data_IF_081122719186
#
_entry.id   IF_081122719186
#
_cell.length_a   1.000
_cell.length_b   1.000
_cell.length_c   1.000
_cell.angle_alpha   90.00
_cell.angle_beta   90.00
_cell.angle_gamma   90.00
#
_symmetry.space_group_name_H-M   'P 1'
#
loop_
_entity.id
_entity.type
_entity.pdbx_description
1 polymer ?
#
# COMPACT_ATOMS: atom_id res chain seq x y z
N UNK A 1 39.18 -25.49 -44.37
CA UNK A 1 39.27 -26.18 -42.72
C UNK A 1 38.78 -25.20 -41.98
N UNK A 2 37.90 -25.03 -41.39
CA UNK A 2 36.84 -24.37 -40.51
C UNK A 2 36.37 -25.89 -39.77
N UNK A 3 36.50 -25.18 -38.26
CA UNK A 3 36.04 -25.82 -37.11
C UNK A 3 34.62 -25.26 -36.97
N UNK A 4 33.24 -25.82 -37.32
CA UNK A 4 32.19 -24.97 -36.84
C UNK A 4 31.90 -25.94 -35.23
N UNK A 5 32.52 -24.77 -34.20
CA UNK A 5 32.51 -24.55 -32.65
C UNK A 5 30.72 -24.11 -32.71
N UNK A 6 30.09 -25.46 -32.89
CA UNK A 6 28.79 -25.22 -32.17
C UNK A 6 28.83 -25.17 -30.43
N UNK A 7 28.70 -24.29 -29.61
CA UNK A 7 28.83 -24.19 -28.67
C UNK A 7 27.85 -24.99 -27.57
N UNK A 8 27.94 -25.42 -26.44
CA UNK A 8 27.59 -26.56 -25.54
C UNK A 8 26.00 -25.52 -25.85
N UNK A 9 24.75 -26.14 -25.90
CA UNK A 9 23.05 -26.17 -25.62
C UNK A 9 23.37 -26.31 -24.61
N UNK A 10 23.16 -24.93 -23.70
CA UNK A 10 23.85 -24.87 -22.30
C UNK A 10 22.28 -25.66 -21.78
N UNK A 11 23.25 -27.25 -21.22
CA UNK A 11 22.34 -28.38 -20.47
C UNK A 11 21.33 -27.76 -20.05
N UNK A 12 20.47 -29.19 -20.38
CA UNK A 12 19.36 -29.69 -19.37
C UNK A 12 19.68 -30.20 -18.35
N UNK A 13 19.51 -28.59 -17.54
CA UNK A 13 19.41 -28.61 -15.84
C UNK A 13 18.54 -29.49 -15.39
N UNK A 14 18.53 -30.39 -15.12
CA UNK A 14 17.74 -32.20 -14.68
C UNK A 14 16.02 -31.08 -14.01
N UNK A 15 15.41 -31.53 -14.81
CA UNK A 15 14.21 -30.49 -14.30
C UNK A 15 13.52 -30.60 -13.14
N UNK A 16 14.33 -31.50 -12.32
CA UNK A 16 13.69 -31.73 -11.15
C UNK A 16 14.66 -32.01 -10.05
N UNK A 17 15.41 -30.42 -9.88
CA UNK A 17 16.11 -30.18 -9.09
C UNK A 17 15.01 -29.65 -7.94
N UNK A 18 14.47 -30.97 -7.24
CA UNK A 18 13.44 -31.11 -5.94
C UNK A 18 13.34 -29.64 -5.80
N UNK A 19 12.67 -28.86 -5.37
CA UNK A 19 12.61 -27.45 -4.85
C UNK A 19 13.00 -28.34 -2.89
N UNK A 20 14.12 -28.03 -2.30
CA UNK A 20 14.39 -28.70 -1.28
C UNK A 20 13.61 -27.81 -0.74
N UNK A 21 12.81 -28.31 0.74
CA UNK A 21 11.82 -28.00 2.14
C UNK A 21 12.14 -26.76 1.99
N UNK A 22 14.16 -26.11 2.79
CA UNK A 22 14.43 -25.44 3.13
C UNK A 22 14.59 -24.28 1.89
N UNK A 23 14.40 -24.49 1.25
CA UNK A 23 14.10 -23.52 -0.35
C UNK A 23 12.62 -22.78 0.02
N UNK A 24 11.53 -23.84 0.25
CA UNK A 24 10.00 -23.45 0.26
C UNK A 24 9.87 -22.73 1.34
N UNK A 25 10.72 -23.38 2.67
CA UNK A 25 10.37 -22.71 3.75
C UNK A 25 11.11 -20.83 4.13
N UNK A 26 12.00 -20.89 3.35
CA UNK A 26 12.58 -19.52 3.77
C UNK A 26 11.93 -18.87 2.45
N UNK A 27 11.14 -19.06 1.24
CA UNK A 27 10.51 -18.17 0.55
C UNK A 27 9.10 -17.83 0.97
N UNK A 28 8.56 -19.08 2.14
CA UNK A 28 7.44 -18.73 2.89
C UNK A 28 7.79 -17.73 3.99
N UNK A 29 8.88 -17.16 4.88
CA UNK A 29 9.68 -16.66 5.86
C UNK A 29 9.15 -14.99 5.07
N UNK A 30 9.88 -14.81 3.69
CA UNK A 30 10.03 -13.66 3.44
C UNK A 30 8.26 -13.33 2.80
N UNK A 31 7.61 -14.29 2.59
CA UNK A 31 6.34 -13.86 1.88
C UNK A 31 5.12 -13.39 2.94
N UNK A 32 5.51 -14.08 4.25
CA UNK A 32 4.61 -14.22 5.52
C UNK A 32 5.33 -12.48 6.24
N UNK A 33 6.65 -12.27 5.93
CA UNK A 33 6.96 -11.01 6.67
C UNK A 33 6.48 -10.14 5.56
N UNK A 34 6.72 -9.48 4.02
CA UNK A 34 6.00 -8.51 3.33
C UNK A 34 4.28 -8.45 3.65
N UNK A 35 3.69 -9.91 3.76
CA UNK A 35 2.59 -9.84 4.29
C UNK A 35 2.20 -8.90 5.56
N UNK A 36 2.93 -9.39 6.69
CA UNK A 36 2.72 -8.89 7.72
C UNK A 36 3.25 -7.29 8.06
N UNK A 37 4.21 -6.46 6.67
CA UNK A 37 4.21 -5.65 6.53
C UNK A 37 2.68 -4.80 5.59
N UNK A 38 2.26 -5.36 5.47
CA UNK A 38 0.90 -5.09 4.27
C UNK A 38 0.10 -4.70 5.59
N UNK A 39 -0.38 -5.62 6.35
CA UNK A 39 -0.82 -5.87 7.79
C UNK A 39 -0.66 -4.29 8.48
N UNK A 40 0.17 -4.12 8.60
CA UNK A 40 0.73 -3.08 9.95
C UNK A 40 0.47 -1.91 8.72
N UNK A 41 1.01 -1.61 7.43
CA UNK A 41 0.35 -0.38 6.73
C UNK A 41 -1.19 -0.01 6.70
N UNK A 42 -2.00 -1.41 6.82
CA UNK A 42 -3.19 -1.24 6.58
C UNK A 42 -3.83 -0.36 7.81
N UNK A 43 -3.42 -1.47 8.75
CA UNK A 43 -3.75 -0.82 10.20
C UNK A 43 -3.48 0.63 10.26
N UNK A 44 -2.19 1.32 9.87
CA UNK A 44 -2.01 2.35 9.78
C UNK A 44 -2.28 3.63 9.12
N UNK A 45 -3.06 3.17 8.38
CA UNK A 45 -4.32 3.77 7.02
C UNK A 45 -5.28 3.82 8.08
N UNK A 46 -6.11 2.59 8.41
CA UNK A 46 -7.31 2.94 8.77
C UNK A 46 -7.21 3.57 10.07
N UNK A 47 -6.21 3.64 10.67
CA UNK A 47 -5.75 4.71 11.87
C UNK A 47 -5.96 5.74 11.46
N UNK A 48 -5.18 6.14 10.78
CA UNK A 48 -4.81 7.44 10.40
C UNK A 48 -6.37 8.07 9.13
N UNK A 49 -6.70 7.58 8.39
CA UNK A 49 -8.14 8.33 8.11
C UNK A 49 -9.68 8.08 9.03
N UNK A 50 -9.35 6.87 9.87
CA UNK A 50 -10.27 6.69 11.03
C UNK A 50 -10.37 7.90 12.77
N UNK A 51 -9.03 8.39 12.43
CA UNK A 51 -8.66 9.48 13.59
C UNK A 51 -9.25 10.54 13.22
N UNK A 52 -7.87 10.84 12.47
CA UNK A 52 -7.65 12.27 11.63
C UNK A 52 -8.49 13.04 11.23
N UNK A 53 -9.49 12.27 10.39
CA UNK A 53 -10.66 13.23 9.79
C UNK A 53 -11.70 13.93 10.63
N UNK A 54 -12.39 13.07 11.45
CA UNK A 54 -13.27 13.43 12.29
C UNK A 54 -12.74 14.47 13.39
N UNK A 55 -11.46 14.92 13.67
CA UNK A 55 -11.06 15.98 14.28
C UNK A 55 -11.15 17.09 13.12
N UNK A 56 -10.13 17.14 11.33
CA UNK A 56 -10.63 18.22 10.79
C UNK A 56 -12.10 18.44 10.37
N UNK A 57 -13.07 17.63 10.64
CA UNK A 57 -14.60 18.05 10.28
C UNK A 57 -14.69 19.06 11.57
N UNK A 58 -14.64 18.57 12.41
CA UNK A 58 -14.84 19.43 13.60
C UNK A 58 -14.57 21.31 13.81
N UNK A 59 -13.03 21.13 13.34
CA UNK A 59 -12.74 22.61 12.91
C UNK A 59 -13.14 23.23 11.74
N UNK A 60 -13.45 22.43 10.45
CA UNK A 60 -14.16 22.86 9.74
C UNK A 60 -15.57 23.39 10.01
N UNK A 61 -16.32 22.56 11.19
CA UNK A 61 -18.05 23.09 11.00
C UNK A 61 -17.26 24.22 12.35
N UNK A 62 -16.62 24.41 13.68
CA UNK A 62 -16.54 25.24 14.06
C UNK A 62 -16.33 26.41 13.48
N UNK A 63 -15.88 26.71 12.07
CA UNK A 63 -15.10 27.58 11.63
C UNK A 63 -15.54 28.12 10.68
N UNK A 64 -17.06 27.56 10.85
CA UNK A 64 -18.53 27.72 9.23
C UNK A 64 -17.36 27.87 7.83
N UNK A 65 -16.41 27.15 7.81
CA UNK A 65 -15.84 27.46 6.68
C UNK A 65 -16.37 26.27 5.34
N UNK A 66 -16.48 27.00 4.14
CA UNK A 66 -16.69 25.97 3.16
C UNK A 66 -15.43 25.36 3.02
N UNK A 67 -15.72 23.65 2.94
CA UNK A 67 -15.15 22.90 2.42
C UNK A 67 -14.03 22.24 0.88
N UNK A 68 -12.97 23.06 0.56
CA UNK A 68 -12.07 22.58 -0.36
C UNK A 68 -12.98 21.46 -1.07
N UNK A 69 -13.19 21.31 -2.08
CA UNK A 69 -13.32 19.82 -3.10
C UNK A 69 -12.50 18.50 -2.54
N UNK A 70 -11.13 18.63 -2.66
CA UNK A 70 -10.42 17.64 -2.21
C UNK A 70 -10.55 17.35 -0.32
N UNK A 71 -10.71 18.42 0.02
CA UNK A 71 -10.61 17.78 1.66
C UNK A 71 -12.48 17.19 1.73
N UNK A 72 -13.50 17.91 1.01
CA UNK A 72 -14.53 17.02 1.39
C UNK A 72 -14.31 15.39 0.82
N UNK A 73 -13.71 15.36 -0.36
CA UNK A 73 -13.54 13.87 -0.95
C UNK A 73 -12.74 12.87 0.08
N UNK A 74 -11.78 13.73 1.00
CA UNK A 74 -10.93 12.99 2.12
C UNK A 74 -11.74 13.04 2.93
N UNK A 75 -13.05 13.67 3.48
CA UNK A 75 -14.07 13.22 4.93
C UNK A 75 -14.87 12.34 4.05
N UNK A 76 -14.86 11.94 2.84
CA UNK A 76 -16.04 11.03 2.16
C UNK A 76 -15.32 10.07 2.39
N UNK A 77 -13.86 9.79 1.70
CA UNK A 77 -13.06 8.43 2.24
C UNK A 77 -12.86 8.19 3.42
N UNK A 78 -12.76 8.52 4.32
CA UNK A 78 -12.42 8.26 5.96
C UNK A 78 -14.31 8.46 6.32
N UNK A 79 -15.01 8.78 6.02
CA UNK A 79 -16.26 8.32 6.50
C UNK A 79 -16.63 6.65 5.76
N UNK A 80 -15.65 6.53 4.94
CA UNK A 80 -16.19 4.83 4.44
C UNK A 80 -15.25 4.28 5.19
N UNK A 81 -14.12 4.36 5.23
CA UNK A 81 -12.95 3.69 6.01
C UNK A 81 -13.60 3.85 7.35
N UNK A 82 -14.42 4.57 8.07
CA UNK A 82 -14.51 4.46 9.47
C UNK A 82 -15.73 3.50 9.27
N UNK A 83 -16.69 3.60 8.68
CA UNK A 83 -18.27 2.60 8.70
C UNK A 83 -17.89 1.47 7.83
N UNK A 84 -16.77 1.20 7.40
CA UNK A 84 -16.77 -0.35 6.48
C UNK A 84 -14.95 -0.55 6.66
N UNK A 85 -14.20 0.05 7.71
CA UNK A 85 -12.82 -0.83 8.12
C UNK A 85 -12.88 -2.32 8.19
N UNK A 86 -13.65 -2.91 8.89
CA UNK A 86 -14.18 -4.14 9.11
C UNK A 86 -13.73 -4.97 7.79
N UNK A 87 -14.25 -4.29 6.60
CA UNK A 87 -14.11 -5.15 5.35
C UNK A 87 -12.80 -4.34 4.70
N UNK A 88 -12.09 -3.33 5.21
CA UNK A 88 -11.20 -3.70 4.63
C UNK A 88 -9.69 -4.31 4.84
N UNK A 89 -10.33 -4.70 6.40
CA UNK A 89 -9.18 -5.76 7.21
C UNK A 89 -9.29 -7.10 6.85
N UNK A 90 -10.60 -7.39 6.32
CA UNK A 90 -11.07 -8.56 6.00
C UNK A 90 -11.00 -8.75 4.51
N UNK A 91 -10.46 -8.05 3.58
CA UNK A 91 -9.94 -7.76 2.13
C UNK A 91 -8.59 -7.24 2.34
N UNK A 92 -8.11 -7.10 2.91
CA UNK A 92 -6.56 -7.45 3.31
C UNK A 92 -5.56 -8.73 3.64
N UNK A 93 -6.51 -9.71 4.56
CA UNK A 93 -6.35 -11.11 4.97
C UNK A 93 -7.09 -11.84 3.78
N UNK A 94 -7.94 -11.55 3.21
CA UNK A 94 -8.31 -12.86 2.51
C UNK A 94 -8.15 -12.20 0.85
N UNK A 95 -7.54 -11.43 0.70
CA UNK A 95 -6.89 -11.04 -0.47
C UNK A 95 -5.49 -11.11 -0.74
N UNK A 96 -4.79 -10.44 0.22
CA UNK A 96 -3.00 -10.64 0.35
C UNK A 96 -2.57 -12.00 0.99
N UNK A 97 -3.07 -13.06 2.02
CA UNK A 97 -2.78 -14.47 1.87
C UNK A 97 -2.84 -15.04 1.27
N UNK A 98 -3.82 -15.38 -0.33
CA UNK A 98 -3.72 -16.36 -0.75
C UNK A 98 -2.63 -15.59 -2.33
N UNK A 99 -2.35 -14.17 -2.30
CA UNK A 99 -1.50 -13.90 -3.15
C UNK A 99 -0.10 -14.08 -2.68
N UNK A 100 0.51 -14.05 -1.38
CA UNK A 100 1.46 -13.90 -0.36
C UNK A 100 2.25 -15.54 -0.60
N UNK A 101 1.07 -16.90 -0.40
CA UNK A 101 1.04 -18.23 -0.63
C UNK A 101 1.47 -18.13 -2.21
N UNK A 102 1.07 -17.75 -3.19
CA UNK A 102 1.07 -18.14 -4.94
C UNK A 102 2.44 -17.60 -4.89
N UNK A 103 3.03 -16.67 -4.39
CA UNK A 103 4.19 -15.84 -4.45
C UNK A 103 5.47 -16.85 -4.39
N UNK A 104 4.95 -17.43 -3.17
CA UNK A 104 6.22 -18.50 -2.65
C UNK A 104 6.46 -19.65 -4.04
N UNK A 105 5.66 -19.89 -5.02
CA UNK A 105 5.61 -21.08 -5.51
C UNK A 105 6.32 -20.39 -7.01
N UNK A 106 6.41 -19.17 -7.05
CA UNK A 106 6.72 -18.57 -8.93
C UNK A 106 7.87 -19.42 -9.02
N UNK A 107 8.13 -19.45 -10.29
CA UNK A 107 9.13 -19.27 -11.07
C UNK A 107 9.93 -18.07 -10.25
N UNK A 108 11.50 -18.48 -10.88
CA UNK A 108 12.46 -17.12 -10.78
C UNK A 108 12.32 -16.08 -12.09
N UNK A 109 11.68 -16.53 -13.06
CA UNK A 109 11.27 -15.59 -14.05
C UNK A 109 10.28 -14.39 -13.55
N UNK A 110 9.17 -15.49 -12.91
CA UNK A 110 7.87 -14.26 -12.40
C UNK A 110 8.21 -13.52 -10.86
N UNK A 111 9.81 -13.19 -10.55
CA UNK A 111 9.90 -12.89 -9.19
C UNK A 111 9.20 -11.39 -9.40
N UNK A 112 9.19 -10.58 -10.54
CA UNK A 112 9.28 -9.33 -10.30
C UNK A 112 7.42 -9.29 -10.07
N UNK A 113 6.81 -9.89 -10.53
CA UNK A 113 5.29 -9.88 -10.14
C UNK A 113 5.17 -9.36 -7.95
N UNK A 114 6.26 -10.55 -7.37
CA UNK A 114 5.97 -10.08 -6.29
C UNK A 114 6.72 -8.56 -5.44
N UNK A 115 7.50 -8.35 -6.29
CA UNK A 115 7.87 -6.42 -6.34
C UNK A 115 7.15 -5.91 -6.28
N UNK A 116 6.37 -5.85 -7.68
CA UNK A 116 5.11 -5.45 -8.04
C UNK A 116 3.91 -5.31 -6.94
N UNK A 117 4.23 -6.42 -6.47
CA UNK A 117 2.61 -6.70 -5.27
C UNK A 117 3.02 -6.06 -4.40
N UNK A 118 4.40 -6.39 -3.67
CA UNK A 118 4.84 -5.70 -2.36
C UNK A 118 4.91 -4.16 -2.75
N UNK A 119 6.00 -3.79 -3.56
CA UNK A 119 6.06 -1.98 -4.06
C UNK A 119 4.62 -1.21 -4.26
N UNK A 120 4.01 -2.06 -5.41
CA UNK A 120 2.82 -1.26 -5.33
C UNK A 120 1.95 -1.12 -4.49
N UNK A 121 1.83 -1.83 -3.27
CA UNK A 121 0.92 -1.66 -2.13
C UNK A 121 1.73 -0.64 -1.09
N UNK A 122 2.92 -0.24 -1.16
CA UNK A 122 3.81 0.44 -0.39
C UNK A 122 3.51 1.74 -1.02
N UNK A 123 3.45 2.04 -2.56
CA UNK A 123 3.30 3.39 -3.05
C UNK A 123 1.94 3.76 -3.30
N UNK A 124 0.52 2.71 -3.20
CA UNK A 124 -0.12 3.36 -2.64
C UNK A 124 -0.71 3.78 -1.63
N UNK A 125 -0.06 3.25 -0.53
CA UNK A 125 -0.15 3.57 0.53
C UNK A 125 0.39 5.44 0.80
N UNK A 126 1.69 5.50 0.40
CA UNK A 126 2.26 6.60 0.25
C UNK A 126 1.30 7.83 -0.05
N UNK A 127 0.85 7.12 -1.90
CA UNK A 127 0.18 8.30 -2.34
C UNK A 127 -1.43 8.28 -1.50
N UNK A 128 -1.85 7.72 -0.93
CA UNK A 128 -3.32 7.91 -0.11
C UNK A 128 -2.40 8.88 1.05
N UNK A 129 -1.60 8.60 1.71
CA UNK A 129 -1.46 9.67 2.40
C UNK A 129 -0.94 10.79 2.29
N UNK A 130 0.18 11.10 1.09
CA UNK A 130 0.46 12.50 0.53
C UNK A 130 -0.90 13.55 0.00
N UNK A 131 -2.06 12.17 -1.02
CA UNK A 131 -3.30 12.94 -0.89
C UNK A 131 -3.98 13.66 0.28
N UNK A 132 -3.87 12.91 1.43
CA UNK A 132 -5.04 13.04 2.25
C UNK A 132 -4.05 14.36 2.97
N UNK A 133 -2.67 14.11 3.33
CA UNK A 133 -2.27 15.36 3.76
C UNK A 133 -2.27 16.81 2.85
N UNK A 134 -2.16 16.65 1.62
CA UNK A 134 -2.02 18.04 0.73
C UNK A 134 -3.87 18.31 1.11
N UNK A 135 -4.48 17.70 0.69
CA UNK A 135 -6.28 17.84 1.05
C UNK A 135 -6.22 18.48 2.32
N UNK A 136 -5.67 18.10 3.57
CA UNK A 136 -5.80 18.40 4.67
C UNK A 136 -4.85 19.86 5.11
N UNK A 137 -3.83 19.88 4.22
CA UNK A 137 -2.60 21.30 5.10
C UNK A 137 -2.53 22.44 4.30
N UNK A 138 -3.33 22.23 2.85
CA UNK A 138 -3.21 23.42 2.16
C UNK A 138 -4.16 24.85 2.78
N UNK A 139 -5.37 23.79 3.33
CA UNK A 139 -6.67 24.82 3.70
C UNK A 139 -6.69 25.27 5.08
N UNK A 140 -5.83 24.66 5.99
CA UNK A 140 -5.64 25.52 7.14
C UNK A 140 -4.05 26.23 6.82
N UNK A 141 -3.76 26.28 5.96
CA UNK A 141 -2.48 27.06 5.44
C UNK A 141 -3.16 28.96 4.82
N UNK A 142 -4.16 28.31 4.17
CA UNK A 142 -4.66 29.33 4.29
C UNK A 142 -5.71 30.21 5.02
N UNK A 143 -6.47 29.37 5.98
CA UNK A 143 -6.84 29.58 7.27
C UNK A 143 -6.41 30.74 8.22
N UNK A 144 -4.90 29.80 8.32
CA UNK A 144 -4.03 31.00 9.16
C UNK A 144 -3.24 32.16 8.99
N UNK A 145 -3.13 32.33 7.59
CA UNK A 145 -2.68 33.24 7.04
C UNK A 145 -4.28 34.59 6.73
N UNK A 146 -5.25 34.02 6.37
CA UNK A 146 -6.57 34.88 6.18
C UNK A 146 -6.71 35.25 8.03
N UNK A 147 -6.71 34.59 8.68
CA UNK A 147 -6.63 35.21 10.16
C UNK A 147 -5.64 36.31 10.80
N UNK A 148 -4.47 36.03 10.14
CA UNK A 148 -3.00 36.86 10.22
C UNK A 148 -3.18 38.55 10.16
N UNK A 149 -4.42 38.53 8.95
CA UNK A 149 -4.38 39.82 8.50
C UNK A 149 -5.62 40.07 8.49
N UNK A 150 -6.39 39.85 9.37
CA UNK A 150 -7.75 40.26 9.91
C UNK A 150 -7.95 41.88 10.61
N UNK A 151 -7.54 42.79 10.49
CA UNK A 151 -7.80 44.07 11.60
C UNK A 151 -8.54 43.75 12.96
N UNK A 152 -7.36 43.97 14.08
CA UNK A 152 -7.88 43.76 14.89
C UNK A 152 -8.71 45.01 15.63
#
# INVERSE_FOLDING_TARGET
MGSDYVPPIDGERSPNASLSLGTILRRLLISVFAWAIHLVVTACLLGFFGSIVEYYREVFDHFELDLPVITESILQWSSTVSNYWYLFALAAIVLNAPIAIGVCYLPPRWRWVAWVWFAGYLLLAIFLMTYAAIGLVIPLQDLMTNIQDAPM
#
